data_IF_931053709791
#
_entry.id   IF_931053709791
#
_cell.length_a   1.000
_cell.length_b   1.000
_cell.length_c   1.000
_cell.angle_alpha   90.00
_cell.angle_beta   90.00
_cell.angle_gamma   90.00
#
_symmetry.space_group_name_H-M   'P 1'
#
loop_
_entity.id
_entity.type
_entity.pdbx_description
1 polymer ?
#
# COMPACT_ATOMS: atom_id res chain seq x y z
N UNK A 1 -48.17 -8.69 -26.99
CA UNK A 1 -47.63 -7.76 -27.19
C UNK A 1 -46.67 -8.08 -26.49
N UNK A 2 -45.28 -8.45 -27.03
CA UNK A 2 -44.41 -8.75 -25.69
C UNK A 2 -43.89 -7.03 -25.52
N UNK A 3 -43.09 -7.10 -24.21
CA UNK A 3 -42.67 -5.67 -23.73
C UNK A 3 -41.10 -5.77 -24.33
N UNK A 4 -41.02 -5.03 -25.41
CA UNK A 4 -39.77 -4.40 -25.54
C UNK A 4 -38.67 -4.27 -24.84
N UNK A 5 -37.73 -4.79 -24.76
CA UNK A 5 -36.50 -4.98 -23.70
C UNK A 5 -35.54 -3.76 -24.26
N UNK A 6 -36.18 -2.66 -23.81
CA UNK A 6 -34.85 -1.77 -24.15
C UNK A 6 -33.20 -2.01 -23.31
N UNK A 7 -32.35 -2.49 -24.59
CA UNK A 7 -30.54 -2.75 -24.18
C UNK A 7 -30.22 -1.51 -23.25
N UNK A 8 -30.22 -2.10 -22.09
CA UNK A 8 -29.70 -0.92 -20.92
C UNK A 8 -27.97 -0.88 -21.40
N UNK A 9 -27.86 0.64 -21.80
CA UNK A 9 -27.09 1.47 -21.77
C UNK A 9 -25.53 1.07 -20.90
N UNK A 10 -24.60 0.32 -21.45
CA UNK A 10 -23.49 0.07 -20.59
C UNK A 10 -22.43 1.21 -20.00
N UNK A 11 -21.93 0.89 -18.86
CA UNK A 11 -21.95 2.19 -18.29
C UNK A 11 -20.17 2.06 -18.56
N UNK A 12 -19.70 2.89 -19.23
CA UNK A 12 -18.13 2.94 -19.84
C UNK A 12 -17.05 3.36 -17.98
N UNK A 13 -15.70 3.24 -18.50
CA UNK A 13 -14.89 3.21 -17.42
C UNK A 13 -14.81 4.80 -17.14
N UNK A 14 -14.70 5.23 -15.64
CA UNK A 14 -15.35 6.76 -15.57
C UNK A 14 -13.45 7.26 -15.94
N UNK A 15 -13.43 8.56 -16.08
CA UNK A 15 -12.37 9.32 -15.94
C UNK A 15 -11.53 9.10 -14.40
N UNK A 16 -10.26 9.04 -14.65
CA UNK A 16 -9.34 8.49 -13.39
C UNK A 16 -9.69 9.30 -11.83
N UNK A 17 -10.32 10.63 -11.80
CA UNK A 17 -10.87 11.30 -10.71
C UNK A 17 -11.68 11.10 -9.89
N UNK A 18 -12.69 10.33 -10.57
CA UNK A 18 -14.16 9.95 -9.93
C UNK A 18 -14.13 8.72 -8.74
N UNK A 19 -14.39 9.00 -7.80
CA UNK A 19 -14.65 8.16 -6.89
C UNK A 19 -15.33 6.82 -7.08
N UNK A 20 -14.72 5.79 -7.12
CA UNK A 20 -15.13 4.07 -7.54
C UNK A 20 -16.97 3.91 -7.19
N UNK A 21 -17.47 3.78 -5.55
CA UNK A 21 -18.55 4.02 -5.64
C UNK A 21 -19.52 4.98 -6.84
N UNK A 22 -18.97 6.32 -6.79
CA UNK A 22 -19.60 7.17 -7.63
C UNK A 22 -19.60 6.54 -9.08
N UNK A 23 -18.87 5.93 -9.52
CA UNK A 23 -18.86 5.65 -10.80
C UNK A 23 -19.37 4.84 -11.21
N UNK A 24 -19.81 3.79 -10.07
CA UNK A 24 -20.41 2.80 -10.25
C UNK A 24 -22.30 2.95 -9.96
N UNK A 25 -22.46 4.12 -9.72
CA UNK A 25 -23.85 4.54 -9.69
C UNK A 25 -24.60 3.61 -8.98
N UNK A 26 -24.26 2.57 -7.52
CA UNK A 26 -25.05 1.86 -6.86
C UNK A 26 -24.79 2.20 -5.89
N UNK A 27 -26.40 1.51 -5.00
CA UNK A 27 -26.46 1.68 -3.72
C UNK A 27 -25.17 1.39 -2.51
N UNK A 28 -25.17 2.06 -1.89
CA UNK A 28 -24.10 1.70 -1.01
C UNK A 28 -23.52 0.40 -0.21
N UNK A 29 -25.08 -0.26 0.42
CA UNK A 29 -24.93 -1.40 0.79
C UNK A 29 -24.52 -2.64 -0.42
N UNK A 30 -24.80 -2.84 -1.51
CA UNK A 30 -24.76 -3.57 -2.82
C UNK A 30 -22.93 -3.00 -3.19
N UNK A 31 -22.58 -2.14 -3.24
CA UNK A 31 -21.00 -1.66 -3.48
C UNK A 31 -20.71 -2.02 -2.05
N UNK A 32 -20.52 -2.23 -1.08
CA UNK A 32 -19.77 -2.75 0.21
C UNK A 32 -19.54 -4.36 -0.33
N UNK A 33 -20.98 -5.27 -0.56
CA UNK A 33 -21.32 -6.37 -0.76
C UNK A 33 -20.33 -6.92 -1.82
N UNK A 34 -20.21 -6.21 -3.00
CA UNK A 34 -19.38 -6.38 -4.23
C UNK A 34 -18.21 -6.40 -3.62
N UNK A 35 -17.84 -5.22 -3.31
CA UNK A 35 -16.37 -4.62 -3.27
C UNK A 35 -15.60 -6.10 -1.74
N UNK A 36 -16.21 -6.13 -0.73
CA UNK A 36 -15.67 -7.14 -0.22
C UNK A 36 -15.76 -8.45 -0.45
N UNK A 37 -16.76 -8.76 -1.04
CA UNK A 37 -16.67 -10.33 -2.25
C UNK A 37 -15.52 -10.28 -2.83
N UNK A 38 -14.97 -9.06 -3.80
CA UNK A 38 -13.82 -9.41 -4.60
C UNK A 38 -12.55 -9.35 -3.95
N UNK A 39 -12.36 -8.75 -2.73
CA UNK A 39 -11.22 -8.27 -2.18
C UNK A 39 -11.03 -9.48 -1.07
N UNK A 40 -11.99 -10.60 -1.16
CA UNK A 40 -11.95 -11.99 -0.51
C UNK A 40 -10.95 -12.67 -1.58
N UNK A 41 -11.74 -12.54 -2.81
CA UNK A 41 -11.36 -13.23 -3.70
C UNK A 41 -10.02 -12.97 -4.42
N UNK A 42 -9.42 -11.43 -4.15
CA UNK A 42 -8.04 -10.91 -4.44
C UNK A 42 -7.15 -11.81 -3.16
N UNK A 43 -7.41 -11.91 -1.69
CA UNK A 43 -6.81 -12.39 -0.77
C UNK A 43 -6.59 -13.76 -1.48
N UNK A 44 -7.43 -14.36 -1.78
CA UNK A 44 -7.38 -15.66 -1.96
C UNK A 44 -6.30 -15.92 -3.26
N UNK A 45 -6.60 -15.53 -4.20
CA UNK A 45 -5.88 -15.99 -5.36
C UNK A 45 -4.55 -14.80 -6.04
N UNK A 46 -4.65 -13.58 -5.64
CA UNK A 46 -3.40 -13.04 -5.76
C UNK A 46 -2.58 -12.69 -4.72
N UNK A 47 -1.21 -12.65 -4.92
CA UNK A 47 -0.18 -12.04 -4.32
C UNK A 47 -0.14 -10.60 -3.27
N UNK A 48 -0.18 -10.49 -2.54
CA UNK A 48 -0.62 -9.37 -1.96
C UNK A 48 0.74 -8.34 -1.97
N UNK A 49 1.80 -9.08 -2.17
CA UNK A 49 3.08 -8.26 -1.76
C UNK A 49 3.98 -7.64 -3.45
N UNK A 50 2.71 -7.96 -4.95
CA UNK A 50 3.13 -7.24 -5.79
C UNK A 50 1.95 -6.58 -6.52
N UNK A 51 2.45 -5.78 -7.21
CA UNK A 51 1.78 -4.80 -7.53
C UNK A 51 0.66 -5.06 -8.91
N UNK A 52 -0.24 -5.19 -9.45
CA UNK A 52 -0.96 -4.89 -10.27
C UNK A 52 -0.80 -5.48 -11.41
N UNK A 53 0.17 -4.82 -12.18
CA UNK A 53 0.97 -5.25 -13.53
C UNK A 53 2.01 -6.57 -13.31
N UNK A 54 2.58 -6.77 -11.99
CA UNK A 54 3.12 -8.03 -11.61
C UNK A 54 2.46 -9.44 -11.40
N UNK A 55 0.97 -9.25 -11.26
CA UNK A 55 0.37 -10.44 -10.96
C UNK A 55 0.06 -10.95 -12.02
N UNK A 56 -0.64 -12.50 -12.13
CA UNK A 56 -0.57 -13.27 -13.25
C UNK A 56 -1.97 -12.98 -13.89
N UNK A 57 -1.90 -12.61 -14.96
CA UNK A 57 -3.07 -12.47 -15.58
C UNK A 57 -4.41 -13.54 -15.56
N UNK A 58 -3.73 -14.73 -15.57
CA UNK A 58 -4.81 -15.97 -15.52
C UNK A 58 -5.53 -15.47 -14.08
N UNK A 59 -4.80 -15.41 -12.98
CA UNK A 59 -5.66 -15.41 -11.86
C UNK A 59 -6.42 -14.12 -11.55
N UNK A 60 -6.03 -12.94 -12.32
CA UNK A 60 -6.95 -12.03 -12.64
C UNK A 60 -8.46 -12.61 -13.18
N UNK A 61 -8.33 -13.02 -14.47
CA UNK A 61 -9.28 -12.78 -15.09
C UNK A 61 -10.24 -13.91 -14.51
N UNK A 62 -9.22 -15.16 -13.78
CA UNK A 62 -10.00 -16.16 -12.84
C UNK A 62 -10.77 -15.03 -11.56
N UNK A 63 -10.73 -13.81 -10.97
CA UNK A 63 -11.07 -13.26 -10.02
C UNK A 63 -12.28 -12.88 -11.02
N UNK A 64 -12.08 -12.29 -12.25
CA UNK A 64 -13.74 -11.84 -13.12
C UNK A 64 -14.35 -12.32 -13.22
N UNK A 65 -13.86 -13.48 -13.68
CA UNK A 65 -15.19 -14.88 -13.87
C UNK A 65 -15.95 -15.08 -12.48
N UNK A 66 -15.28 -15.33 -11.88
CA UNK A 66 -16.10 -15.64 -10.22
C UNK A 66 -17.14 -14.08 -9.65
N UNK A 67 -16.32 -13.04 -10.04
CA UNK A 67 -17.30 -12.16 -9.52
C UNK A 67 -18.09 -11.83 -10.35
N UNK A 68 -18.24 -12.25 -11.39
CA UNK A 68 -19.14 -11.93 -12.94
C UNK A 68 -20.78 -13.68 -12.46
N UNK A 69 -19.80 -14.64 -11.90
CA UNK A 69 -20.80 -15.29 -11.67
C UNK A 69 -21.77 -15.13 -10.74
N UNK A 70 -21.31 -14.56 -9.06
CA UNK A 70 -22.11 -14.83 -8.14
C UNK A 70 -22.52 -12.46 -8.67
N UNK A 71 -22.39 -12.02 -8.94
CA UNK A 71 -23.11 -10.67 -9.03
C UNK A 71 -23.00 -10.43 -11.19
N UNK A 72 -23.91 -11.01 -11.80
CA UNK A 72 -23.95 -10.67 -12.92
C UNK A 72 -24.42 -9.40 -13.58
N UNK A 73 -24.86 -8.65 -12.57
CA UNK A 73 -24.54 -6.89 -12.91
C UNK A 73 -23.37 -5.60 -13.34
N UNK A 74 -22.42 -6.88 -12.72
CA UNK A 74 -21.07 -6.21 -13.28
C UNK A 74 -20.31 -6.58 -14.59
N UNK A 75 -21.05 -7.77 -15.24
CA UNK A 75 -20.85 -7.51 -16.89
C UNK A 75 -22.13 -6.82 -17.45
N UNK A 76 -23.35 -7.03 -16.54
CA UNK A 76 -24.51 -6.31 -17.69
C UNK A 76 -24.59 -5.01 -17.78
N UNK A 77 -24.13 -4.20 -16.63
CA UNK A 77 -23.82 -3.20 -16.65
C UNK A 77 -22.97 -2.13 -16.77
N UNK A 78 -21.66 -2.92 -16.77
CA UNK A 78 -20.24 -2.32 -16.72
C UNK A 78 -19.44 -2.81 -18.08
N UNK A 79 -19.24 -1.69 -18.92
CA UNK A 79 -17.93 -2.27 -20.50
C UNK A 79 -17.06 -2.91 -19.45
N UNK A 80 -16.40 -4.34 -19.76
CA UNK A 80 -15.27 -4.67 -19.72
C UNK A 80 -15.65 -5.24 -18.42
N UNK A 81 -16.73 -5.56 -17.41
CA UNK A 81 -16.70 -5.81 -15.85
C UNK A 81 -15.35 -4.77 -15.16
N UNK A 82 -14.99 -3.30 -15.94
CA UNK A 82 -14.20 -2.67 -15.34
C UNK A 82 -13.80 -2.03 -13.77
N UNK A 83 -15.40 -2.43 -13.13
CA UNK A 83 -15.15 -1.90 -11.65
C UNK A 83 -14.34 -3.12 -10.91
N UNK A 84 -14.48 -4.60 -11.13
CA UNK A 84 -13.66 -5.63 -10.85
C UNK A 84 -12.44 -5.50 -10.74
N UNK A 85 -11.38 -5.00 -11.94
CA UNK A 85 -10.26 -4.53 -12.16
C UNK A 85 -9.73 -3.31 -11.09
N UNK A 86 -10.78 -2.40 -11.06
CA UNK A 86 -10.42 -1.01 -10.48
C UNK A 86 -10.66 -1.77 -8.89
N UNK A 87 -11.32 -2.17 -8.45
CA UNK A 87 -11.43 -3.05 -6.95
C UNK A 87 -10.01 -3.62 -6.85
N UNK A 88 -9.81 -4.72 -7.27
CA UNK A 88 -8.52 -5.18 -7.26
C UNK A 88 -7.26 -4.31 -7.30
N UNK A 89 -6.62 -3.41 -8.04
CA UNK A 89 -5.81 -2.53 -8.45
C UNK A 89 -5.43 -1.66 -7.10
N UNK A 90 -6.97 -1.15 -6.10
CA UNK A 90 -7.23 -0.22 -5.37
C UNK A 90 -6.71 -1.33 -4.41
N UNK A 91 -7.00 -2.43 -4.36
CA UNK A 91 -6.77 -2.94 -2.88
C UNK A 91 -5.61 -3.81 -2.68
N UNK A 92 -4.40 -4.14 -4.14
CA UNK A 92 -3.31 -4.30 -3.97
C UNK A 92 -2.37 -2.87 -3.66
N UNK A 93 -3.16 -2.16 -4.03
CA UNK A 93 -1.78 -0.73 -3.83
C UNK A 93 -1.81 -0.74 -1.98
N UNK A 94 -3.10 -0.81 -1.68
CA UNK A 94 -3.59 -0.62 -0.24
C UNK A 94 -2.63 -1.38 0.29
N UNK A 95 -2.37 -2.98 0.18
CA UNK A 95 -2.00 -3.93 0.81
C UNK A 95 -0.44 -3.86 0.42
N UNK A 96 -0.12 -3.53 -0.43
CA UNK A 96 1.63 -3.23 -0.84
C UNK A 96 1.88 -2.26 -0.23
N UNK A 97 0.89 -0.81 0.42
CA UNK A 97 1.74 0.07 1.07
C UNK A 97 1.73 -0.61 2.15
N UNK A 98 0.60 -0.99 2.79
CA UNK A 98 0.82 -1.33 4.54
C UNK A 98 1.97 -2.60 4.75
N UNK A 99 2.01 -3.37 3.52
CA UNK A 99 3.10 -3.84 3.69
C UNK A 99 4.61 -3.68 3.79
N UNK A 100 4.64 -2.51 3.16
CA UNK A 100 5.94 -1.89 3.06
C UNK A 100 6.11 -0.93 4.64
N UNK A 101 5.41 -0.76 5.04
CA UNK A 101 5.12 -0.02 6.16
C UNK A 101 4.81 -0.91 7.20
N UNK A 102 4.28 -2.09 7.07
CA UNK A 102 5.20 -3.19 8.37
C UNK A 102 6.04 -3.29 9.38
N UNK A 103 7.37 -3.60 8.42
CA UNK A 103 8.26 -3.36 8.75
C UNK A 103 9.08 -1.83 9.81
N UNK A 104 7.92 -0.77 9.40
CA UNK A 104 8.37 0.32 10.64
C UNK A 104 7.32 -0.17 11.31
N UNK A 105 6.10 -0.37 11.44
CA UNK A 105 5.24 -0.51 12.49
C UNK A 105 5.74 -1.57 13.63
N UNK A 106 6.59 -2.61 12.77
CA UNK A 106 6.87 -3.77 14.14
C UNK A 106 8.07 -3.05 14.60
N UNK A 107 8.50 -2.19 14.10
CA UNK A 107 10.16 -1.61 15.01
C UNK A 107 9.53 -0.55 16.23
N UNK A 108 8.87 0.09 15.86
CA UNK A 108 8.02 1.12 16.97
C UNK A 108 7.62 0.25 17.88
N UNK A 109 7.20 -1.12 17.52
CA UNK A 109 6.13 -1.54 18.79
C UNK A 109 7.52 -2.39 19.75
N UNK A 110 8.48 -2.59 19.25
CA UNK A 110 9.56 -3.49 20.13
C UNK A 110 10.39 -2.50 20.39
N UNK A 111 10.95 -0.90 19.88
CA UNK A 111 11.37 -0.08 20.63
C UNK A 111 11.02 0.56 22.10
N UNK A 112 9.82 0.05 22.65
CA UNK A 112 8.82 0.55 23.91
C UNK A 112 9.63 -0.08 24.97
N UNK A 113 10.31 -1.21 24.43
CA UNK A 113 9.81 -2.48 25.43
C UNK A 113 11.64 -2.46 26.27
N UNK A 114 12.41 -1.62 25.74
CA UNK A 114 14.06 -1.75 25.93
C UNK A 114 14.62 -0.74 26.90
N UNK A 115 13.69 0.10 26.98
CA UNK A 115 13.99 1.12 28.09
C UNK A 115 13.97 0.90 30.02
N UNK A 116 13.01 0.14 29.99
CA UNK A 116 12.72 0.25 31.71
C UNK A 116 13.66 -0.94 32.16
N UNK A 117 15.20 -1.01 31.85
CA UNK A 117 16.08 -1.79 32.66
C UNK A 117 17.52 -1.25 33.18
N UNK A 118 17.15 0.32 33.52
CA UNK A 118 18.09 1.07 34.38
C UNK A 118 18.22 1.20 35.89
N UNK A 119 18.78 -0.08 35.92
CA UNK A 119 19.36 0.27 37.63
C UNK A 119 18.89 0.69 38.81
N UNK A 120 17.77 0.34 39.73
CA UNK A 120 17.88 0.01 41.06
C UNK A 120 19.05 -0.48 41.55
N UNK A 121 20.68 -0.32 41.34
CA UNK A 121 21.35 -0.75 42.03
C UNK A 121 21.86 0.14 42.66
N UNK A 122 20.83 0.68 43.39
CA UNK A 122 21.59 1.41 45.27
C UNK A 122 22.70 0.45 45.42
N UNK A 123 24.16 1.25 45.52
CA UNK A 123 25.44 0.42 46.20
C UNK A 123 25.12 -0.20 47.73
N UNK A 124 25.60 -1.10 47.95
CA UNK A 124 25.77 -1.66 49.51
C UNK A 124 27.13 -2.39 48.74
N UNK A 125 28.54 -1.85 49.96
CA UNK A 125 29.69 -2.37 49.70
C UNK A 125 29.30 -3.61 51.58
N UNK A 126 29.87 -4.36 50.75
CA UNK A 126 30.54 -5.26 52.17
C UNK A 126 30.73 -6.35 51.15
N UNK A 127 32.23 -6.94 51.94
CA UNK A 127 32.96 -8.62 51.78
C UNK A 127 32.64 -9.51 52.80
N UNK A 128 32.56 -10.85 51.73
CA UNK A 128 33.19 -11.92 52.59
C UNK A 128 32.71 -13.05 51.98
N UNK A 129 33.45 -14.67 51.86
CA UNK A 129 33.56 -15.79 51.79
C UNK A 129 32.72 -16.42 50.46
N UNK A 130 34.24 -17.56 49.88
CA UNK A 130 34.70 -18.33 49.94
C UNK A 130 33.62 -19.73 49.15
N UNK A 131 34.69 -20.56 48.69
CA UNK A 131 34.42 -21.69 48.48
C UNK A 131 33.03 -22.28 47.68
N UNK A 132 33.72 -22.80 46.51
CA UNK A 132 33.65 -24.18 46.00
C UNK A 132 32.37 -24.71 45.30
N UNK A 133 33.05 -25.27 44.33
CA UNK A 133 32.87 -26.80 43.77
C UNK A 133 31.39 -27.09 43.01
N UNK A 134 32.14 -27.30 41.91
CA UNK A 134 32.20 -28.92 40.50
C UNK A 134 31.14 -28.89 39.80
N UNK A 135 31.38 -29.53 38.94
CA UNK A 135 30.10 -30.47 38.07
C UNK A 135 30.08 -29.77 36.57
N UNK A 136 30.62 -30.06 35.60
CA UNK A 136 30.94 -31.61 34.89
C UNK A 136 29.57 -32.02 34.59
N UNK A 137 29.05 -31.71 33.20
CA UNK A 137 28.26 -32.94 32.70
C UNK A 137 28.53 -32.08 30.82
N UNK A 138 29.28 -33.30 30.40
CA UNK A 138 29.26 -33.16 29.11
C UNK A 138 28.00 -33.98 28.22
N UNK A 139 27.69 -34.23 26.52
CA UNK A 139 26.92 -34.99 26.16
C UNK A 139 25.75 -34.53 25.65
N UNK A 140 25.52 -33.96 24.16
CA UNK A 140 25.01 -35.03 23.36
C UNK A 140 25.54 -34.30 21.92
N UNK A 141 25.41 -34.85 20.76
CA UNK A 141 25.06 -34.70 19.57
C UNK A 141 24.32 -35.92 18.59
N UNK A 142 22.94 -35.20 18.16
CA UNK A 142 22.63 -35.88 17.73
C UNK A 142 22.49 -35.47 16.36
N UNK A 143 23.71 -36.30 15.37
CA UNK A 143 22.96 -36.47 14.13
C UNK A 143 21.93 -37.71 13.75
N UNK A 144 21.12 -37.50 12.19
CA UNK A 144 20.58 -38.42 11.36
C UNK A 144 19.57 -37.51 10.91
N UNK A 145 20.31 -36.92 9.71
CA UNK A 145 19.53 -38.18 8.01
C UNK A 145 18.16 -38.39 8.46
N UNK A 146 18.02 -37.61 6.87
CA UNK A 146 16.90 -38.10 6.15
C UNK A 146 17.19 -37.39 4.71
N UNK A 147 16.74 -38.23 3.66
CA UNK A 147 17.45 -38.77 2.78
C UNK A 147 16.61 -38.04 1.36
N UNK A 148 17.66 -37.55 0.15
CA UNK A 148 17.47 -36.60 -0.76
C UNK A 148 16.56 -38.19 -1.61
N UNK A 149 15.73 -37.85 -1.66
CA UNK A 149 15.08 -38.58 -3.27
C UNK A 149 15.38 -38.04 -4.52
N UNK A 150 16.04 -38.67 -5.25
CA UNK A 150 16.69 -38.61 -6.90
C UNK A 150 15.13 -38.82 -7.08
N UNK A 151 14.73 -38.21 -8.59
CA UNK A 151 13.87 -38.15 -9.10
C UNK A 151 14.27 -37.84 -10.42
N UNK A 152 15.18 -38.49 -11.22
CA UNK A 152 15.72 -38.29 -12.84
C UNK A 152 14.70 -38.97 -13.59
N UNK A 153 13.63 -38.13 -14.48
CA UNK A 153 13.58 -38.74 -15.65
C UNK A 153 13.55 -37.63 -16.67
N UNK A 154 13.44 -37.52 -18.34
CA UNK A 154 13.85 -36.61 -18.66
C UNK A 154 12.80 -35.85 -19.82
N UNK A 155 13.04 -34.87 -19.99
CA UNK A 155 12.37 -34.29 -21.66
C UNK A 155 13.18 -33.33 -21.94
N UNK A 156 14.11 -33.88 -22.88
CA UNK A 156 14.34 -32.98 -23.84
C UNK A 156 13.41 -32.01 -24.89
N UNK A 157 13.28 -31.17 -25.26
CA UNK A 157 12.22 -30.12 -25.91
C UNK A 157 13.17 -29.03 -26.55
N UNK A 158 14.11 -29.88 -27.34
CA UNK A 158 14.86 -28.61 -28.79
C UNK A 158 13.94 -27.51 -29.07
N UNK A 159 14.14 -26.46 -28.94
CA UNK A 159 13.52 -25.10 -29.64
C UNK A 159 14.54 -24.49 -30.42
N UNK A 160 14.15 -24.30 -31.41
CA UNK A 160 14.89 -23.53 -32.26
C UNK A 160 15.88 -22.38 -32.40
N UNK A 161 17.17 -22.87 -32.94
CA UNK A 161 17.48 -21.55 -33.34
C UNK A 161 16.57 -20.21 -33.90
N UNK A 162 16.66 -19.19 -33.83
CA UNK A 162 16.11 -18.12 -34.26
C UNK A 162 17.72 -16.89 -34.03
N UNK A 163 17.38 -17.52 -35.47
CA UNK A 163 18.73 -16.58 -36.36
C UNK A 163 18.40 -14.91 -35.86
N UNK A 164 19.93 -14.28 -35.35
CA UNK A 164 20.18 -12.77 -35.51
C UNK A 164 19.16 -11.71 -36.76
N UNK A 165 18.57 -10.75 -36.38
CA UNK A 165 18.10 -10.07 -36.84
C UNK A 165 18.28 -8.73 -36.28
N UNK A 166 20.08 -8.35 -36.75
CA UNK A 166 20.16 -7.36 -36.38
C UNK A 166 19.52 -6.15 -37.47
N UNK A 167 18.67 -5.01 -37.15
CA UNK A 167 18.28 -3.87 -37.77
C UNK A 167 18.15 -3.18 -36.46
N UNK A 168 18.54 -2.22 -36.99
CA UNK A 168 19.03 -0.27 -35.99
C UNK A 168 17.11 0.36 -36.19
N UNK A 169 16.84 0.09 -34.83
CA UNK A 169 16.06 1.59 -35.09
C UNK A 169 15.98 1.76 -33.91
N UNK A 170 17.10 2.67 -33.41
CA UNK A 170 17.45 4.02 -32.50
C UNK A 170 15.64 4.58 -32.90
N UNK A 171 15.30 4.06 -31.81
CA UNK A 171 13.84 4.78 -31.28
C UNK A 171 13.62 5.36 -29.94
N UNK A 172 14.08 6.31 -30.01
CA UNK A 172 14.10 7.51 -28.99
C UNK A 172 12.64 7.37 -27.92
N UNK A 173 13.08 6.17 -26.51
CA UNK A 173 11.92 6.43 -25.96
C UNK A 173 11.16 8.44 -25.50
N UNK A 174 9.78 8.10 -25.63
CA UNK A 174 9.28 9.75 -25.11
C UNK A 174 8.78 9.71 -23.72
N UNK A 175 9.87 9.27 -23.29
CA UNK A 175 9.29 8.91 -21.61
C UNK A 175 10.06 9.64 -20.59
N UNK A 176 11.32 10.80 -21.12
CA UNK A 176 11.92 11.21 -20.63
C UNK A 176 12.15 12.86 -20.26
N UNK A 177 11.03 13.04 -20.64
CA UNK A 177 10.42 15.03 -21.32
C UNK A 177 9.23 15.15 -20.09
N UNK A 178 8.70 14.45 -18.83
CA UNK A 178 7.63 14.50 -17.90
C UNK A 178 8.27 14.90 -17.06
N UNK A 179 9.57 14.86 -16.57
CA UNK A 179 10.12 15.24 -15.56
C UNK A 179 10.49 16.85 -16.01
N UNK A 180 9.87 17.75 -14.78
CA UNK A 180 10.17 19.18 -14.22
C UNK A 180 9.29 19.81 -15.84
N UNK A 181 8.14 20.15 -15.53
CA UNK A 181 7.30 21.58 -15.52
C UNK A 181 7.40 21.62 -14.32
N UNK A 182 8.19 22.50 -13.43
CA UNK A 182 8.25 22.99 -12.28
C UNK A 182 7.23 23.76 -12.16
N UNK A 183 6.02 23.50 -11.51
CA UNK A 183 4.49 24.36 -10.97
C UNK A 183 5.32 24.83 -10.04
N UNK A 184 5.02 26.39 -10.33
CA UNK A 184 5.59 27.19 -8.78
C UNK A 184 5.18 26.86 -7.61
N UNK A 185 6.38 26.56 -6.80
CA UNK A 185 6.18 26.52 -5.66
C UNK A 185 5.84 26.99 -4.88
N UNK A 186 5.32 28.40 -5.12
CA UNK A 186 4.45 29.44 -4.48
C UNK A 186 2.88 28.93 -4.25
N UNK A 187 2.30 28.17 -5.16
CA UNK A 187 0.69 27.27 -4.84
C UNK A 187 0.89 26.80 -3.83
N UNK A 188 1.93 25.81 -3.10
CA UNK A 188 1.61 24.85 -1.88
C UNK A 188 2.02 25.77 -1.09
N UNK A 189 2.89 26.59 -0.80
CA UNK A 189 2.83 27.55 0.39
C UNK A 189 1.61 28.20 0.49
N UNK A 190 1.36 28.88 -0.30
CA UNK A 190 0.24 29.51 -0.23
C UNK A 190 -1.35 28.65 0.51
N UNK A 191 -1.39 27.62 -0.22
CA UNK A 191 -2.16 26.30 0.37
C UNK A 191 -1.83 26.50 1.96
N UNK A 192 -0.87 25.59 2.33
CA UNK A 192 -0.19 25.34 4.03
C UNK A 192 -0.65 26.85 4.51
N UNK A 193 -0.28 28.47 4.32
CA UNK A 193 -0.80 29.18 5.14
C UNK A 193 -2.41 29.30 5.55
N UNK A 194 -2.77 28.71 4.31
CA UNK A 194 -4.40 29.08 4.84
C UNK A 194 -4.86 27.64 5.18
N UNK A 195 -3.95 26.57 6.14
CA UNK A 195 -4.48 25.67 7.04
C UNK A 195 -4.82 26.69 8.31
N UNK A 196 -5.63 26.04 9.05
CA UNK A 196 -5.86 26.42 10.52
C UNK A 196 -5.40 25.38 11.27
N UNK A 197 -4.22 25.36 12.08
CA UNK A 197 -3.32 26.45 12.14
C UNK A 197 -2.65 26.22 10.98
N UNK A 198 -1.96 27.47 10.68
CA UNK A 198 -1.16 27.72 9.93
C UNK A 198 0.49 26.38 9.41
N UNK A 199 0.55 25.74 8.44
CA UNK A 199 1.40 25.50 8.29
C UNK A 199 2.30 25.53 7.27
N UNK A 200 2.90 26.38 7.03
CA UNK A 200 3.51 27.28 6.15
C UNK A 200 5.21 27.16 6.67
N UNK A 201 5.28 26.81 7.88
CA UNK A 201 6.76 26.68 8.65
C UNK A 201 6.87 25.44 8.40
N UNK A 202 6.41 24.50 7.90
CA UNK A 202 6.71 22.91 7.53
C UNK A 202 6.32 22.59 6.47
N UNK A 203 6.56 23.48 5.53
CA UNK A 203 6.80 23.47 4.21
C UNK A 203 8.15 22.76 3.59
N UNK A 204 9.19 22.93 4.15
CA UNK A 204 10.42 22.75 3.81
C UNK A 204 10.56 20.94 3.91
N UNK A 205 9.53 21.31 5.20
CA UNK A 205 9.73 19.57 5.86
C UNK A 205 8.98 18.51 4.53
N UNK A 206 7.74 18.83 4.54
CA UNK A 206 6.73 18.23 3.81
C UNK A 206 7.36 18.38 1.97
N UNK A 207 7.96 19.24 1.85
CA UNK A 207 8.69 18.88 0.42
C UNK A 207 9.83 18.11 0.27
N UNK A 208 10.77 18.27 1.67
CA UNK A 208 12.22 17.46 1.29
C UNK A 208 11.81 15.55 1.93
N UNK A 209 11.00 15.70 2.90
CA UNK A 209 11.27 14.45 4.01
C UNK A 209 10.24 13.49 3.56
N UNK A 210 8.97 14.07 2.77
CA UNK A 210 7.76 13.60 2.58
C UNK A 210 7.30 13.25 1.28
N UNK A 211 7.85 14.25 0.37
CA UNK A 211 7.81 14.68 -0.91
C UNK A 211 6.48 14.78 -1.21
N UNK A 212 5.30 15.67 -0.41
CA UNK A 212 4.66 16.22 -0.03
C UNK A 212 4.38 17.82 -1.06
N UNK A 213 4.75 17.85 -2.22
CA UNK A 213 5.20 19.30 -2.59
C UNK A 213 3.93 19.96 -3.00
N UNK A 214 2.83 19.28 -3.05
CA UNK A 214 1.65 19.65 -3.78
C UNK A 214 0.13 19.95 -2.75
N UNK A 215 -0.60 20.24 -3.08
CA UNK A 215 -1.76 20.36 -2.16
C UNK A 215 -2.59 19.25 -2.01
N UNK A 216 -2.56 18.52 -3.42
CA UNK A 216 -3.46 17.32 -3.89
C UNK A 216 -2.90 16.23 -2.98
N UNK A 217 -1.57 16.41 -2.92
CA UNK A 217 -0.59 15.15 -2.33
C UNK A 217 -0.75 15.68 -0.25
N UNK A 218 -0.87 16.23 0.13
CA UNK A 218 -0.87 17.03 1.53
C UNK A 218 -2.63 16.88 1.73
N UNK A 219 -3.37 16.82 1.13
CA UNK A 219 -4.60 16.20 0.89
C UNK A 219 -5.19 14.66 0.69
N UNK A 220 -4.49 14.27 0.50
CA UNK A 220 -4.38 12.86 0.41
C UNK A 220 -4.27 12.28 1.63
N UNK A 221 -3.69 13.10 2.36
CA UNK A 221 -3.37 12.50 4.29
C UNK A 221 -4.65 12.39 5.11
N UNK A 222 -5.89 13.26 4.27
CA UNK A 222 -6.81 13.10 4.79
C UNK A 222 -7.79 11.94 4.73
N UNK A 223 -7.59 10.98 3.95
CA UNK A 223 -7.75 9.41 3.85
C UNK A 223 -6.78 8.22 4.79
N UNK A 224 -5.93 8.82 5.69
CA UNK A 224 -4.95 8.14 6.13
C UNK A 224 -5.40 7.83 7.15
N UNK A 225 -5.18 7.10 7.73
CA UNK A 225 -5.71 6.38 9.50
C UNK A 225 -4.89 7.40 10.23
N UNK A 226 -5.11 7.72 11.39
CA UNK A 226 -4.48 8.53 12.46
C UNK A 226 -2.97 7.96 12.84
N UNK A 227 -3.24 6.52 12.79
CA UNK A 227 -1.67 6.18 13.57
C UNK A 227 -0.83 6.28 12.13
N UNK A 228 -0.85 5.54 11.07
CA UNK A 228 0.26 5.94 10.19
C UNK A 228 0.01 7.30 9.52
N UNK A 229 -0.84 7.91 10.03
CA UNK A 229 -0.69 9.46 9.50
C UNK A 229 0.41 10.50 10.83
N UNK A 230 0.20 10.30 11.81
CA UNK A 230 0.96 10.15 13.13
C UNK A 230 2.20 9.37 13.28
N UNK A 231 2.63 8.36 12.32
CA UNK A 231 4.35 7.84 11.84
C UNK A 231 4.84 8.64 11.28
N UNK A 232 4.38 8.67 10.25
CA UNK A 232 4.85 9.82 9.18
C UNK A 232 4.90 10.74 9.68
N UNK A 233 4.59 11.74 10.47
CA UNK A 233 5.09 12.79 10.32
C UNK A 233 6.14 13.08 11.52
N UNK A 234 5.89 12.13 12.75
CA UNK A 234 7.01 11.52 13.65
C UNK A 234 8.27 11.30 13.21
N UNK A 235 8.29 10.19 12.37
CA UNK A 235 9.22 9.77 12.42
C UNK A 235 10.31 9.94 11.11
N UNK A 236 9.52 9.93 9.57
CA UNK A 236 9.67 10.31 8.34
C UNK A 236 9.84 11.78 8.36
N UNK A 237 9.04 12.62 9.12
CA UNK A 237 9.71 13.60 8.68
C UNK A 237 9.91 14.26 10.18
N UNK A 238 10.48 14.01 10.83
CA UNK A 238 10.83 14.75 12.80
C UNK A 238 10.13 15.47 13.19
N UNK A 239 8.97 15.26 12.94
CA UNK A 239 8.30 16.74 13.45
C UNK A 239 8.21 16.38 15.35
N UNK A 240 7.87 17.33 15.82
CA UNK A 240 7.71 17.63 17.32
C UNK A 240 6.32 17.34 17.59
N UNK A 241 6.48 16.87 18.74
CA UNK A 241 4.79 15.94 19.62
C UNK A 241 3.67 17.39 18.57
N UNK A 242 3.88 18.77 18.98
CA UNK A 242 3.04 19.99 18.91
C UNK A 242 2.83 19.83 17.13
N UNK A 243 3.96 20.43 16.59
CA UNK A 243 3.95 20.38 15.38
C UNK A 243 2.60 19.21 14.43
N UNK A 244 3.02 17.96 15.13
CA UNK A 244 2.33 17.05 14.75
C UNK A 244 1.08 17.16 15.39
N UNK A 245 0.49 17.55 16.50
CA UNK A 245 -1.02 17.83 16.85
C UNK A 245 -1.73 19.28 15.87
N UNK A 246 -0.44 20.22 15.43
CA UNK A 246 -1.10 21.23 14.69
C UNK A 246 -1.60 20.50 12.96
N UNK A 247 -0.30 19.65 12.78
CA UNK A 247 -1.04 18.83 11.38
C UNK A 247 -2.70 18.42 11.53
N UNK A 248 -2.50 18.10 12.58
CA UNK A 248 -4.02 16.90 12.65
C UNK A 248 -5.29 18.06 13.13
N UNK A 249 -4.94 19.14 13.02
CA UNK A 249 -5.94 20.25 13.53
C UNK A 249 -6.18 20.21 12.58
N UNK A 250 -5.03 20.87 11.47
CA UNK A 250 -5.27 21.71 10.50
C UNK A 250 -5.71 20.47 9.22
N UNK A 251 -5.47 18.83 9.28
CA UNK A 251 -6.15 18.04 8.56
C UNK A 251 -7.84 18.06 9.00
N UNK A 252 -8.41 18.25 9.86
CA UNK A 252 -9.45 17.92 11.09
C UNK A 252 -10.35 18.84 10.35
N UNK A 253 -9.66 20.22 10.02
CA UNK A 253 -10.45 21.23 9.94
C UNK A 253 -10.26 21.62 8.48
N UNK A 254 -9.86 20.90 7.39
CA UNK A 254 -10.16 20.53 6.08
C UNK A 254 -11.13 19.68 5.67
N UNK A 255 -11.14 18.40 6.47
CA UNK A 255 -12.10 17.59 6.59
C UNK A 255 -13.55 18.41 6.89
N UNK A 256 -13.74 19.63 7.95
CA UNK A 256 -14.96 19.56 7.86
C UNK A 256 -15.50 21.00 7.64
N UNK A 257 -14.38 21.83 6.55
CA UNK A 257 -14.59 22.75 5.85
C UNK A 257 -14.74 22.43 4.36
N UNK A 258 -14.90 20.93 4.33
CA UNK A 258 -16.02 20.27 2.68
C UNK A 258 -15.22 21.01 1.41
N UNK A 259 -14.28 21.69 1.30
CA UNK A 259 -13.90 22.43 0.20
C UNK A 259 -13.38 21.40 -0.61
N UNK A 260 -14.36 20.50 -1.23
CA UNK A 260 -13.87 20.08 -2.97
C UNK A 260 -13.36 20.86 -3.87
N UNK A 261 -12.36 21.46 -3.64
CA UNK A 261 -11.97 21.75 -4.94
C UNK A 261 -11.65 21.13 -5.89
N UNK A 262 -12.85 20.92 -7.07
CA UNK A 262 -12.81 20.32 -8.32
C UNK A 262 -12.14 20.33 -9.29
#
# INVERSE_FOLDING_TARGET
MCPQTIPLRRIPRPPWRTGLQEGMQLPLKEFKEITTYVHALARAHLREDLSYRQQDPASIAKIREKAIEVYPILSNRYDDAWPIDNIVKRHLQQSSFLHRHKSYYRNLKEGRKTTSSINDRVCSPSLSGAASSSRISQDAPTSLRSPSSSCEGPSIHTLPDITRIHEDITSLTPWAMLSATQRPVGSFNKFLRSCRPSLEHLASSFERMAGLATEWKFRGLLDWPEGPLYSLLKDDMRLSQSECEEVFDALAYLRQTGVIVL
#
